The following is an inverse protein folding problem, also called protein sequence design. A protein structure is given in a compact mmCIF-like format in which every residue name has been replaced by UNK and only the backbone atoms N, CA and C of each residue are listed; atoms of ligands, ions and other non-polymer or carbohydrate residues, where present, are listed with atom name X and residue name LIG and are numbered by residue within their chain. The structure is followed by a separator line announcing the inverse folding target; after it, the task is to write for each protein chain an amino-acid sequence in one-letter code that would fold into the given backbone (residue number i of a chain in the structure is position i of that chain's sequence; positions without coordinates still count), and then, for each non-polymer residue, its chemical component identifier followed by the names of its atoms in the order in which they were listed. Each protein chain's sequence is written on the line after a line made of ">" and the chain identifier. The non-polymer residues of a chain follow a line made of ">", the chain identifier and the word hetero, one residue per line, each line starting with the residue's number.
data_IF_733387249226
#
_entry.id   IF_733387249226
#
_cell.length_a   1.000
_cell.length_b   1.000
_cell.length_c   1.000
_cell.angle_alpha   90.00
_cell.angle_beta   90.00
_cell.angle_gamma   90.00
#
_symmetry.space_group_name_H-M   'P 1'
#
loop_
_entity.id
_entity.type
_entity.pdbx_description
1 polymer ?
#
# COMPACT_ATOMS: atom_id res chain seq x y z
N UNK A 1 22.68 -20.72 13.76
CA UNK A 1 22.97 -20.00 12.12
C UNK A 1 22.26 -18.39 12.46
N UNK A 2 23.45 -17.92 11.94
CA UNK A 2 23.51 -16.45 11.96
C UNK A 2 22.64 -16.11 10.50
N UNK A 3 21.52 -15.66 10.03
CA UNK A 3 21.18 -15.24 8.83
C UNK A 3 21.67 -14.68 8.45
N UNK A 4 22.45 -14.45 6.60
CA UNK A 4 22.65 -13.49 6.13
C UNK A 4 21.41 -12.55 6.02
N UNK A 5 21.12 -11.50 6.06
CA UNK A 5 20.08 -10.59 5.00
C UNK A 5 21.21 -9.80 4.07
N UNK A 6 20.11 -10.39 2.90
CA UNK A 6 20.42 -9.46 1.91
C UNK A 6 19.55 -8.71 1.62
N UNK A 7 19.55 -7.42 0.74
CA UNK A 7 18.89 -6.37 0.17
C UNK A 7 18.33 -7.19 -1.55
N UNK A 8 17.23 -7.21 -0.92
CA UNK A 8 16.38 -8.06 -2.45
C UNK A 8 15.83 -7.19 -3.18
N UNK A 9 15.00 -5.75 -2.67
CA UNK A 9 14.42 -4.13 -2.96
C UNK A 9 15.18 -3.20 -2.09
N UNK A 10 15.84 -2.19 -3.08
CA UNK A 10 16.22 -1.15 -2.53
C UNK A 10 15.78 0.14 -1.62
N UNK A 11 15.13 0.67 -0.78
CA UNK A 11 14.82 1.86 -0.26
C UNK A 11 14.11 3.03 -1.82
N UNK A 12 15.07 2.91 -2.33
CA UNK A 12 14.93 3.82 -3.66
C UNK A 12 13.67 2.94 -4.52
N UNK A 13 13.85 1.65 -5.13
CA UNK A 13 13.33 1.07 -5.49
C UNK A 13 11.69 1.15 -5.04
N UNK A 14 11.38 0.73 -3.92
CA UNK A 14 10.40 0.91 -3.60
C UNK A 14 9.61 2.09 -3.33
N UNK A 15 10.68 3.22 -3.26
CA UNK A 15 9.81 4.99 -2.61
C UNK A 15 9.52 5.17 -4.42
N UNK A 16 10.25 4.85 -5.37
CA UNK A 16 10.10 5.34 -6.76
C UNK A 16 8.82 4.15 -7.20
N UNK A 17 8.57 2.84 -6.41
CA UNK A 17 7.40 2.31 -6.86
C UNK A 17 6.00 2.38 -6.27
N UNK A 18 6.28 3.35 -5.24
CA UNK A 18 4.84 3.88 -3.87
C UNK A 18 4.84 5.07 -4.85
N UNK A 19 5.23 5.95 -5.22
CA UNK A 19 5.09 7.33 -5.99
C UNK A 19 4.51 6.81 -7.44
N UNK A 20 4.80 6.19 -8.14
CA UNK A 20 4.34 5.90 -9.34
C UNK A 20 2.92 5.32 -9.11
N UNK A 21 2.75 4.20 -8.28
CA UNK A 21 1.03 4.04 -7.41
C UNK A 21 0.32 4.86 -7.68
N UNK A 22 0.88 6.18 -6.53
CA UNK A 22 0.31 6.91 -5.84
C UNK A 22 -0.27 7.96 -7.50
N UNK A 23 0.70 8.40 -8.30
CA UNK A 23 0.17 8.77 -9.32
C UNK A 23 -0.55 8.00 -10.24
N UNK A 24 -1.05 6.62 -10.58
CA UNK A 24 -1.70 6.00 -11.27
C UNK A 24 -3.07 6.41 -10.54
N UNK A 25 -3.04 6.18 -9.44
CA UNK A 25 -4.31 6.13 -8.20
C UNK A 25 -5.01 7.81 -8.67
N UNK A 26 -4.25 8.83 -8.75
CA UNK A 26 -4.38 10.05 -8.54
C UNK A 26 -5.33 10.33 -10.19
N UNK A 27 -4.46 9.86 -10.86
CA UNK A 27 -4.78 9.76 -12.30
C UNK A 27 -6.33 9.49 -12.52
N UNK A 28 -6.53 8.10 -12.27
CA UNK A 28 -7.76 6.91 -12.45
C UNK A 28 -8.61 7.74 -11.60
N UNK A 29 -8.77 8.23 -10.69
CA UNK A 29 -9.59 9.25 -9.41
C UNK A 29 -9.93 10.68 -9.79
N UNK A 30 -8.82 11.27 -10.57
CA UNK A 30 -9.20 12.78 -10.71
C UNK A 30 -10.89 13.14 -11.13
N UNK A 31 -11.21 12.53 -11.49
CA UNK A 31 -12.53 13.54 -11.97
C UNK A 31 -14.23 12.49 -11.66
N UNK A 32 -13.52 11.69 -10.67
CA UNK A 32 -14.49 10.79 -9.63
C UNK A 32 -14.87 12.10 -8.48
N UNK A 33 -16.42 12.19 -8.61
CA UNK A 33 -16.81 12.76 -7.14
C UNK A 33 -17.57 12.22 -5.72
N UNK A 34 -16.51 11.11 -6.11
CA UNK A 34 -16.88 9.99 -4.74
C UNK A 34 -15.39 10.33 -4.19
N UNK A 35 -15.75 10.16 -2.86
CA UNK A 35 -14.67 9.75 -1.87
C UNK A 35 -13.95 8.78 -2.12
N UNK A 36 -12.66 8.86 -1.49
CA UNK A 36 -11.75 7.51 -1.75
C UNK A 36 -11.20 7.33 -0.29
N UNK A 37 -11.42 5.46 0.02
CA UNK A 37 -11.01 5.17 0.87
C UNK A 37 -10.27 4.01 1.08
N UNK A 38 -9.10 4.05 1.56
CA UNK A 38 -8.06 3.12 1.33
C UNK A 38 -8.34 2.22 2.59
N UNK A 39 -8.45 0.90 1.86
CA UNK A 39 -8.44 -0.10 2.96
C UNK A 39 -6.90 -0.71 2.79
N UNK A 40 -6.27 -0.92 4.14
CA UNK A 40 -5.08 -1.67 4.39
C UNK A 40 -5.54 -2.84 5.38
N UNK A 41 -4.76 -4.08 4.42
CA UNK A 41 -4.51 -5.11 5.45
C UNK A 41 -3.66 -5.80 6.36
N UNK A 42 -4.18 -6.11 7.54
CA UNK A 42 -3.34 -6.25 8.36
C UNK A 42 -2.79 -7.26 8.93
N UNK A 43 -1.02 -7.53 9.06
CA UNK A 43 -0.62 -6.39 10.25
C UNK A 43 0.93 -5.82 8.97
N UNK A 44 0.78 -6.71 7.84
CA UNK A 44 2.22 -5.90 6.89
C UNK A 44 2.13 -5.17 6.01
N UNK A 45 0.57 -4.67 6.01
CA UNK A 45 0.91 -3.71 4.82
C UNK A 45 0.77 -2.22 5.54
N UNK A 46 0.42 -2.20 6.32
CA UNK A 46 1.12 -0.81 7.53
C UNK A 46 2.08 0.27 6.89
N UNK A 47 3.40 -0.61 6.60
CA UNK A 47 3.94 0.90 6.15
C UNK A 47 4.01 1.31 4.75
N UNK A 48 3.91 0.67 4.21
CA UNK A 48 3.29 0.50 2.50
C UNK A 48 2.01 1.30 2.36
N UNK A 49 0.85 1.11 3.33
CA UNK A 49 -0.37 1.89 3.24
C UNK A 49 0.01 3.67 3.60
N UNK A 50 0.86 3.78 4.64
CA UNK A 50 1.87 5.05 4.86
C UNK A 50 1.95 5.72 4.28
N UNK A 51 3.11 4.91 3.34
CA UNK A 51 3.79 5.62 2.21
C UNK A 51 2.85 5.84 0.79
N UNK A 52 2.03 4.79 0.77
CA UNK A 52 1.11 5.12 -0.45
C UNK A 52 0.20 6.38 -0.19
N UNK A 53 -0.39 6.32 1.21
CA UNK A 53 -1.33 6.96 1.51
C UNK A 53 -0.73 8.91 1.21
N UNK A 54 0.35 8.90 1.41
CA UNK A 54 1.04 10.47 1.60
C UNK A 54 1.25 10.37 0.20
N UNK A 55 1.07 10.18 -0.87
CA UNK A 55 1.49 10.21 -2.66
C UNK A 55 0.07 10.79 -3.20
N UNK A 56 -1.22 10.11 -2.18
CA UNK A 56 -2.30 10.40 -3.17
C UNK A 56 -3.14 11.56 -2.46
N UNK A 57 -3.05 12.64 -3.27
CA UNK A 57 -3.42 14.00 -3.44
C UNK A 57 -4.96 14.28 -3.53
N UNK A 58 -5.65 13.11 -4.27
CA UNK A 58 -7.28 13.32 -3.49
C UNK A 58 -7.31 12.80 -1.85
N UNK A 59 -8.63 13.85 -1.27
CA UNK A 59 -9.16 13.79 0.22
C UNK A 59 -9.41 11.73 0.40
N UNK A 60 -8.81 11.81 1.31
CA UNK A 60 -9.49 9.98 1.30
C UNK A 60 -9.20 9.92 3.22
N UNK A 61 -10.29 8.72 3.29
CA UNK A 61 -10.15 7.85 4.28
C UNK A 61 -8.84 6.87 4.15
N UNK A 62 -8.26 6.58 5.60
CA UNK A 62 -7.33 5.11 5.62
C UNK A 62 -8.11 4.40 6.48
N UNK A 63 -8.39 3.53 6.54
CA UNK A 63 -9.00 2.51 7.47
C UNK A 63 -8.30 0.80 7.35
N UNK A 64 -8.60 0.31 8.09
CA UNK A 64 -7.47 -1.00 8.32
C UNK A 64 -8.44 -2.59 8.95
N UNK A 65 -8.09 -3.79 7.72
CA UNK A 65 -9.21 -4.52 8.30
C UNK A 65 -8.12 -6.20 7.95
N UNK A 66 -8.67 -6.96 9.52
CA UNK A 66 -8.12 -8.06 9.72
C UNK A 66 -8.55 -9.36 8.80
N UNK A 67 -8.02 -9.46 8.20
CA UNK A 67 -8.87 -11.03 8.05
C UNK A 67 -7.39 -12.30 8.01
N UNK A 68 -8.67 -13.36 8.54
CA UNK A 68 -8.22 -14.42 8.49
C UNK A 68 -7.76 -15.34 7.17
N UNK A 69 -6.66 -15.83 7.18
CA UNK A 69 -6.27 -16.71 5.52
C UNK A 69 -7.44 -18.10 6.15
N UNK A 70 -8.25 -18.68 5.13
CA UNK A 70 -9.05 -19.80 5.04
C UNK A 70 -7.65 -20.86 5.21
N UNK A 71 -7.00 -20.90 6.06
CA UNK A 71 -6.11 -22.25 6.32
C UNK A 71 -7.07 -23.38 6.03
N UNK A 72 -7.20 -24.02 4.63
CA UNK A 72 -7.03 -25.28 4.73
C UNK A 72 -8.56 -25.49 2.94
N UNK A 73 -7.80 -25.38 2.30
CA UNK A 73 -8.07 -25.99 0.83
C UNK A 73 -6.89 -26.12 -0.40
N UNK A 74 -6.26 -26.71 -0.47
CA UNK A 74 -5.44 -27.90 -1.26
C UNK A 74 -4.36 -28.28 -1.21
#
# INVERSE_FOLDING_TARGET
>A
MTVAMSIMISTEEIQAKVKELGEQINSHYANSDKELVLIGLLRGSVIFMADLCRTITKPHELDFMTVSSYGGGT
#
